data_IF_134113598806
#
_entry.id   IF_134113598806
#
_cell.length_a   1.000
_cell.length_b   1.000
_cell.length_c   1.000
_cell.angle_alpha   90.00
_cell.angle_beta   90.00
_cell.angle_gamma   90.00
#
_symmetry.space_group_name_H-M   'P 1'
#
loop_
_entity.id
_entity.type
_entity.pdbx_description
1 polymer ?
#
# COMPACT_ATOMS: atom_id res chain seq x y z
N UNK A 1 -2.27 -15.27 12.74
CA UNK A 1 -2.56 -14.78 13.71
C UNK A 1 -2.00 -13.34 13.60
N UNK A 2 -2.41 -12.34 14.45
CA UNK A 2 -2.12 -10.97 15.23
C UNK A 2 -0.76 -11.28 15.80
N UNK A 3 0.38 -10.85 15.44
CA UNK A 3 1.89 -10.79 16.35
C UNK A 3 2.67 -9.54 16.30
N UNK A 4 3.35 -8.99 17.17
CA UNK A 4 3.91 -7.91 17.50
C UNK A 4 5.61 -8.79 17.68
N UNK A 5 6.74 -8.85 16.86
CA UNK A 5 7.88 -9.22 16.82
C UNK A 5 9.08 -8.23 16.77
N UNK A 6 9.76 -7.96 16.85
CA UNK A 6 11.21 -7.65 16.94
C UNK A 6 11.72 -8.25 15.34
N UNK A 7 12.30 -7.63 14.74
CA UNK A 7 13.23 -8.08 13.20
C UNK A 7 13.96 -7.44 12.69
N UNK A 8 15.19 -7.70 12.74
CA UNK A 8 16.51 -7.20 12.00
C UNK A 8 16.03 -6.63 10.73
N UNK A 9 16.57 -5.19 10.28
CA UNK A 9 16.27 -4.87 9.37
C UNK A 9 17.79 -5.62 8.28
N UNK A 10 17.42 -5.94 7.06
CA UNK A 10 18.33 -6.81 6.01
C UNK A 10 18.73 -5.85 5.28
N UNK A 11 17.91 -4.28 4.64
CA UNK A 11 18.13 -3.25 3.59
C UNK A 11 16.95 -2.54 3.61
N UNK A 12 17.88 -1.05 3.40
CA UNK A 12 16.62 0.17 3.68
C UNK A 12 17.31 0.69 2.06
N UNK A 13 16.85 1.09 0.75
CA UNK A 13 17.36 1.30 -0.35
C UNK A 13 16.24 2.63 -0.77
N UNK A 14 17.20 3.98 -1.16
CA UNK A 14 16.41 4.43 -1.83
C UNK A 14 15.63 4.19 -3.45
N UNK A 15 14.45 3.91 -3.63
CA UNK A 15 13.65 4.45 -4.79
C UNK A 15 13.33 5.62 -5.47
N UNK A 16 13.35 6.13 -6.23
CA UNK A 16 13.41 7.90 -6.35
C UNK A 16 13.65 8.29 -4.99
N UNK A 17 11.67 8.94 -4.77
CA UNK A 17 11.46 9.72 -3.87
C UNK A 17 11.59 8.66 -2.39
N UNK A 18 11.67 7.37 -2.55
CA UNK A 18 11.06 6.18 -1.70
C UNK A 18 11.97 5.86 -0.83
N UNK A 19 11.44 5.04 0.11
CA UNK A 19 12.67 3.96 0.72
C UNK A 19 11.99 2.94 0.86
N UNK A 20 12.66 1.76 0.76
CA UNK A 20 12.20 0.01 0.46
C UNK A 20 12.45 -0.39 1.65
N UNK A 21 12.47 -0.39 2.58
CA UNK A 21 12.40 -1.29 3.70
C UNK A 21 12.70 -2.56 3.45
N UNK A 22 13.79 -3.37 4.01
CA UNK A 22 13.26 -5.05 4.12
C UNK A 22 13.65 -5.32 5.57
N UNK A 23 13.03 -6.52 5.76
CA UNK A 23 13.45 -6.50 7.63
C UNK A 23 12.78 -8.61 7.31
N UNK A 24 13.81 -8.79 7.84
CA UNK A 24 13.65 -10.57 8.34
C UNK A 24 11.72 -10.59 8.61
N UNK A 25 11.19 -11.78 7.98
CA UNK A 25 9.97 -12.38 8.31
C UNK A 25 9.93 -12.65 9.76
N UNK A 26 10.81 -13.44 10.12
CA UNK A 26 10.59 -14.14 11.65
C UNK A 26 9.37 -14.97 11.73
N UNK A 27 8.75 -14.90 12.51
CA UNK A 27 7.52 -15.47 13.24
C UNK A 27 6.16 -14.93 12.40
N UNK A 28 6.27 -13.97 11.54
CA UNK A 28 5.17 -13.45 11.27
C UNK A 28 4.64 -13.91 9.60
N UNK A 29 3.37 -14.01 9.71
CA UNK A 29 2.73 -14.42 8.41
C UNK A 29 2.69 -13.51 7.34
N UNK A 30 2.99 -13.00 5.81
CA UNK A 30 2.70 -11.83 5.34
C UNK A 30 1.60 -11.20 5.03
N UNK A 31 0.60 -12.27 4.97
CA UNK A 31 -0.78 -11.63 5.19
C UNK A 31 -1.27 -12.01 3.63
N UNK A 32 -2.00 -11.08 3.39
CA UNK A 32 -2.64 -11.23 2.06
C UNK A 32 -2.46 -9.52 1.28
N UNK A 33 -2.62 -9.55 0.39
CA UNK A 33 -2.45 -8.10 -0.30
C UNK A 33 -2.93 -7.08 -0.15
N UNK A 34 -2.65 -5.86 0.26
CA UNK A 34 -3.60 -4.86 0.29
C UNK A 34 -3.50 -4.96 2.31
N UNK A 35 -3.22 -5.90 3.19
CA UNK A 35 -2.74 -5.67 3.89
C UNK A 35 -1.54 -4.83 5.19
N UNK A 36 -1.64 -4.58 5.88
CA UNK A 36 -0.39 -3.17 6.36
C UNK A 36 -0.19 -3.93 7.86
N UNK A 37 0.94 -3.51 8.07
CA UNK A 37 1.92 -3.70 9.56
C UNK A 37 1.63 -2.11 9.86
N UNK A 38 1.95 -2.46 11.49
CA UNK A 38 2.57 -1.43 12.26
C UNK A 38 3.89 -1.00 12.47
N UNK A 39 4.41 -0.21 11.96
CA UNK A 39 6.14 -0.03 12.02
C UNK A 39 6.75 0.69 13.26
N UNK A 40 6.61 0.25 14.32
CA UNK A 40 7.92 1.41 15.36
C UNK A 40 8.86 1.84 15.08
N UNK A 41 8.76 3.38 14.48
CA UNK A 41 9.73 4.33 13.99
C UNK A 41 10.82 4.42 15.42
N UNK A 42 11.82 4.34 15.38
CA UNK A 42 12.97 4.97 16.19
C UNK A 42 12.78 6.09 16.86
N UNK A 43 12.41 6.04 18.30
CA UNK A 43 12.46 7.21 19.05
C UNK A 43 11.13 8.15 18.45
N UNK A 44 9.95 7.32 18.53
CA UNK A 44 8.42 7.81 18.60
C UNK A 44 7.69 6.94 18.92
N UNK A 45 6.66 7.66 19.60
CA UNK A 45 5.47 7.03 20.17
C UNK A 45 4.60 6.29 19.54
N UNK A 46 4.45 7.06 18.51
CA UNK A 46 2.98 6.05 17.88
C UNK A 46 4.10 5.61 16.71
N UNK A 47 3.36 4.24 16.19
CA UNK A 47 3.85 3.57 15.09
C UNK A 47 3.24 4.14 13.86
N UNK A 48 3.56 3.26 12.71
CA UNK A 48 3.00 4.08 11.50
C UNK A 48 2.74 2.58 10.75
N UNK A 49 1.64 2.80 10.07
CA UNK A 49 1.02 1.78 8.74
C UNK A 49 1.54 1.81 7.83
N UNK A 50 2.15 0.65 7.34
CA UNK A 50 2.59 0.47 6.41
C UNK A 50 2.69 -0.61 5.19
N UNK A 51 1.76 -0.87 4.42
CA UNK A 51 1.57 -1.55 3.29
C UNK A 51 2.68 -2.58 3.15
N UNK A 52 2.41 -3.74 2.87
CA UNK A 52 3.38 -4.79 2.74
C UNK A 52 3.61 -4.94 1.01
N UNK A 53 4.70 -4.16 1.12
CA UNK A 53 5.16 -3.94 -0.70
C UNK A 53 5.62 -5.35 -1.36
N UNK A 54 6.54 -6.22 -0.54
CA UNK A 54 6.83 -7.94 -1.07
C UNK A 54 7.23 -8.23 -0.10
N UNK A 55 7.07 -10.05 -0.56
CA UNK A 55 6.97 -10.85 1.14
C UNK A 55 7.53 -12.01 0.25
N UNK A 56 9.16 -11.86 0.03
CA UNK A 56 10.18 -12.68 -0.76
C UNK A 56 10.13 -13.91 0.49
N UNK A 57 10.69 -15.09 0.02
CA UNK A 57 10.86 -15.92 1.49
C UNK A 57 11.85 -15.88 2.52
N UNK A 58 11.54 -15.66 3.89
CA UNK A 58 12.05 -15.13 4.69
C UNK A 58 12.31 -13.68 5.32
N UNK A 59 11.63 -13.01 4.36
CA UNK A 59 11.70 -11.87 4.09
C UNK A 59 10.43 -10.97 4.46
N UNK A 60 9.79 -9.58 4.82
CA UNK A 60 8.99 -8.50 4.09
C UNK A 60 9.72 -7.02 4.16
N UNK A 61 8.75 -6.42 3.10
CA UNK A 61 9.15 -5.42 2.68
C UNK A 61 8.49 -4.08 2.85
N UNK A 62 8.72 -2.94 3.17
CA UNK A 62 7.89 -1.59 2.89
C UNK A 62 8.32 -0.84 2.10
N UNK A 63 7.70 -0.43 1.43
CA UNK A 63 7.88 0.93 0.50
C UNK A 63 7.23 2.15 1.21
N UNK A 64 7.93 3.29 1.21
CA UNK A 64 7.32 4.36 2.32
C UNK A 64 8.06 6.15 1.42
N UNK A 65 6.96 6.76 2.03
CA UNK A 65 7.58 8.28 1.88
C UNK A 65 8.63 9.13 2.57
N UNK A 66 9.55 9.71 3.10
CA UNK A 66 9.87 10.13 4.08
C UNK A 66 9.43 11.79 4.61
N UNK A 67 7.84 12.02 4.63
CA UNK A 67 7.34 13.31 4.68
C UNK A 67 7.24 13.75 6.06
N UNK A 68 7.06 12.76 7.16
CA UNK A 68 6.67 13.26 8.35
C UNK A 68 7.96 12.58 9.58
N UNK A 69 8.13 13.16 10.93
CA UNK A 69 9.54 12.30 11.60
C UNK A 69 9.15 11.05 12.29
N UNK A 70 8.47 10.82 11.89
CA UNK A 70 7.88 9.00 11.97
C UNK A 70 8.90 8.05 10.83
N UNK A 71 8.05 8.67 9.39
CA UNK A 71 8.58 8.14 8.33
C UNK A 71 10.37 8.47 7.87
N UNK A 72 10.45 9.77 8.25
CA UNK A 72 12.18 10.28 8.60
C UNK A 72 12.69 9.08 9.21
N UNK A 73 12.36 8.90 10.24
CA UNK A 73 13.10 8.00 11.42
C UNK A 73 13.39 6.58 10.82
N UNK A 74 11.99 6.12 10.06
CA UNK A 74 12.16 4.68 9.61
C UNK A 74 13.12 4.53 7.96
N UNK A 75 13.13 5.75 7.25
CA UNK A 75 14.39 5.81 6.42
C UNK A 75 15.12 5.80 6.60
N UNK A 76 15.50 6.52 8.00
CA UNK A 76 17.33 6.32 8.27
C UNK A 76 17.75 5.37 9.52
N UNK A 77 16.78 3.98 9.20
CA UNK A 77 17.27 2.78 10.02
C UNK A 77 18.12 2.43 8.92
N UNK A 78 19.06 1.32 9.69
CA UNK A 78 20.36 0.79 9.13
C UNK A 78 20.29 -0.92 8.95
N UNK A 79 20.72 -1.19 8.18
CA UNK A 79 21.06 -2.78 8.02
C UNK A 79 21.51 -3.25 9.45
N UNK A 80 21.38 -4.07 9.95
CA UNK A 80 21.67 -4.86 11.37
C UNK A 80 20.39 -3.81 12.23
N UNK A 81 19.76 -2.86 12.06
CA UNK A 81 19.16 -2.00 13.20
C UNK A 81 17.96 -3.03 13.42
N UNK A 82 16.81 -2.89 14.34
CA UNK A 82 15.54 -3.58 14.79
C UNK A 82 14.38 -2.89 14.80
N UNK A 83 13.70 -3.09 14.19
CA UNK A 83 12.49 -2.35 14.27
C UNK A 83 11.31 -3.56 14.36
N UNK A 84 10.77 -3.05 15.87
CA UNK A 84 9.25 -3.66 16.28
C UNK A 84 7.73 -3.86 15.20
N UNK A 85 7.74 -4.93 14.52
CA UNK A 85 6.45 -4.90 13.42
C UNK A 85 5.15 -5.79 14.32
N UNK A 86 3.86 -5.14 13.89
CA UNK A 86 3.22 -5.78 14.37
C UNK A 86 2.00 -5.94 12.99
N UNK A 87 1.72 -7.23 12.73
CA UNK A 87 0.79 -7.16 11.85
C UNK A 87 0.34 -9.10 11.72
N UNK A 88 0.06 -9.33 10.41
CA UNK A 88 -0.73 -8.82 9.28
C UNK A 88 -1.90 -7.99 9.94
N UNK A 89 -2.57 -6.85 9.50
CA UNK A 89 -3.32 -6.16 10.22
C UNK A 89 -4.50 -5.45 8.85
N UNK A 90 -5.61 -5.17 9.50
CA UNK A 90 -6.73 -4.87 8.14
C UNK A 90 -7.41 -5.96 7.58
N UNK A 91 -8.26 -5.53 6.11
CA UNK A 91 -8.39 -6.57 5.40
C UNK A 91 -7.79 -6.27 4.22
N UNK A 92 -7.48 -7.54 3.06
CA UNK A 92 -6.89 -6.90 2.13
C UNK A 92 -7.81 -7.06 0.82
N UNK A 93 -6.87 -7.19 -0.54
CA UNK A 93 -7.73 -7.32 -1.85
C UNK A 93 -8.27 -8.78 -1.88
N UNK A 94 -9.59 -9.06 -2.53
CA UNK A 94 -9.63 -10.47 -3.04
C UNK A 94 -9.53 -10.77 -4.43
N UNK A 95 -8.83 -11.33 -4.50
CA UNK A 95 -7.85 -12.12 -5.36
C UNK A 95 -8.62 -13.15 -6.49
N UNK A 96 -9.88 -13.54 -5.81
CA UNK A 96 -10.40 -14.26 -7.01
C UNK A 96 -11.10 -13.47 -7.65
N UNK A 97 -10.96 -13.13 -9.08
CA UNK A 97 -11.14 -12.19 -9.76
C UNK A 97 -10.90 -12.82 -10.86
N UNK A 98 -11.63 -12.44 -12.58
CA UNK A 98 -10.53 -12.46 -13.85
C UNK A 98 -10.26 -10.75 -13.92
N UNK A 99 -9.37 -10.99 -15.40
CA UNK A 99 -8.99 -10.16 -15.55
C UNK A 99 -8.61 -8.50 -14.58
N UNK A 100 -7.91 -9.27 -13.47
CA UNK A 100 -7.34 -7.81 -12.54
C UNK A 100 -6.20 -6.86 -13.76
N UNK A 101 -6.59 -5.29 -13.11
CA UNK A 101 -5.97 -4.30 -13.55
C UNK A 101 -5.82 -3.65 -11.99
N UNK A 102 -4.67 -3.08 -12.02
CA UNK A 102 -3.64 -2.42 -10.81
C UNK A 102 -3.75 -0.62 -11.26
N UNK A 103 -4.50 0.58 -10.82
CA UNK A 103 -4.44 1.55 -10.99
C UNK A 103 -3.66 2.51 -9.79
N UNK A 104 -2.84 2.88 -9.67
CA UNK A 104 -1.64 3.70 -8.65
C UNK A 104 -1.22 4.65 -8.34
N UNK A 105 -1.22 5.58 -7.40
CA UNK A 105 -0.76 6.70 -7.34
C UNK A 105 -0.03 7.02 -6.49
N UNK A 106 1.15 7.97 -6.77
CA UNK A 106 2.16 7.83 -6.05
C UNK A 106 3.10 7.17 -4.92
N UNK A 107 2.99 7.31 -3.88
CA UNK A 107 3.39 6.11 -2.62
C UNK A 107 2.17 4.83 -2.71
N UNK A 108 0.98 5.14 -3.49
CA UNK A 108 -0.29 3.81 -3.26
C UNK A 108 0.70 2.69 -4.41
N UNK A 109 1.70 2.82 -5.28
CA UNK A 109 2.24 1.81 -6.14
C UNK A 109 2.67 0.95 -4.49
N UNK A 110 2.88 1.19 -3.77
CA UNK A 110 3.65 0.32 -2.05
C UNK A 110 3.06 -1.12 -2.02
N UNK A 111 1.45 -1.21 -2.45
CA UNK A 111 0.79 -2.54 -2.03
C UNK A 111 0.77 -3.66 -2.82
N UNK A 112 1.35 -3.20 -4.30
CA UNK A 112 1.19 -3.79 -6.06
C UNK A 112 2.17 -4.57 -6.02
N UNK A 113 3.54 -4.22 -5.76
CA UNK A 113 4.61 -5.78 -6.22
C UNK A 113 4.08 -7.05 -5.56
N UNK A 114 3.94 -6.33 -4.16
CA UNK A 114 3.17 -8.26 -3.61
C UNK A 114 1.55 -8.62 -4.59
N UNK A 115 0.49 -7.68 -4.78
CA UNK A 115 -0.46 -8.15 -5.52
C UNK A 115 -0.22 -8.43 -6.37
N UNK A 116 0.58 -7.83 -7.41
CA UNK A 116 1.10 -8.51 -8.83
C UNK A 116 1.55 -9.61 -8.87
N UNK A 117 2.44 -9.94 -7.87
CA UNK A 117 2.89 -11.53 -8.31
C UNK A 117 1.87 -12.54 -7.37
N UNK A 118 0.93 -11.72 -6.56
CA UNK A 118 -0.19 -12.67 -6.33
C UNK A 118 -1.23 -13.01 -7.45
N UNK A 119 -1.42 -12.29 -8.36
CA UNK A 119 -2.22 -11.99 -9.67
C UNK A 119 -1.51 -12.54 -10.66
N UNK A 120 -0.74 -12.79 -10.84
CA UNK A 120 0.24 -13.67 -11.99
C UNK A 120 0.31 -12.40 -12.80
N UNK A 121 0.79 -11.17 -12.90
CA UNK A 121 1.42 -9.87 -13.31
C UNK A 121 0.57 -9.40 -13.98
N UNK A 122 -0.78 -8.89 -13.66
CA UNK A 122 -1.45 -8.33 -14.05
C UNK A 122 -1.01 -6.94 -14.81
N UNK A 123 -1.64 -6.16 -16.04
CA UNK A 123 -1.59 -5.24 -16.13
C UNK A 123 -1.96 -3.69 -15.40
N UNK A 124 -0.55 -2.74 -14.84
CA UNK A 124 -1.02 -1.62 -14.23
C UNK A 124 -1.05 -0.24 -14.53
N UNK A 125 -2.05 0.46 -14.19
CA UNK A 125 -1.67 1.90 -14.75
C UNK A 125 -1.01 2.58 -13.31
N UNK A 126 0.11 3.05 -13.48
CA UNK A 126 0.91 3.75 -12.04
C UNK A 126 0.85 5.55 -12.42
N UNK A 127 0.26 6.24 -11.61
CA UNK A 127 0.34 7.96 -11.79
C UNK A 127 1.23 8.63 -10.87
N UNK A 128 2.63 9.15 -11.15
CA UNK A 128 3.33 10.12 -10.20
C UNK A 128 3.25 11.55 -10.95
N UNK A 129 3.50 12.35 -9.94
CA UNK A 129 4.02 13.71 -9.88
C UNK A 129 4.76 14.22 -10.51
N UNK A 130 6.08 12.96 -11.13
CA UNK A 130 7.14 13.80 -11.91
C UNK A 130 7.89 12.20 -12.23
N UNK A 131 9.44 12.31 -13.12
CA UNK A 131 10.18 10.88 -13.20
C UNK A 131 10.43 10.55 -12.16
N UNK A 132 11.06 11.40 -11.03
CA UNK A 132 11.59 11.01 -10.21
C UNK A 132 10.91 9.94 -9.21
N UNK A 133 9.22 10.90 -8.93
CA UNK A 133 8.53 9.64 -8.13
C UNK A 133 8.62 8.14 -9.23
N UNK A 134 7.93 8.55 -10.35
CA UNK A 134 8.18 7.18 -10.92
C UNK A 134 9.07 6.10 -10.93
N UNK A 135 10.22 6.13 -10.73
CA UNK A 135 11.30 4.95 -10.55
C UNK A 135 10.56 4.11 -9.95
N UNK A 136 9.86 4.32 -8.66
CA UNK A 136 8.64 3.49 -8.23
C UNK A 136 8.16 2.40 -8.67
N UNK A 137 8.12 2.57 -10.16
CA UNK A 137 7.08 1.67 -11.47
C UNK A 137 7.79 0.47 -11.57
N UNK A 138 9.02 0.62 -11.48
CA UNK A 138 10.21 -0.53 -11.46
C UNK A 138 9.99 -2.07 -10.62
N UNK A 139 9.10 -1.68 -9.96
CA UNK A 139 8.84 -2.37 -8.66
C UNK A 139 7.56 -3.30 -9.06
N UNK A 140 6.85 -2.71 -10.44
CA UNK A 140 5.50 -3.38 -10.59
C UNK A 140 5.73 -3.56 -12.03
N UNK A 141 6.13 -4.78 -12.64
CA UNK A 141 6.06 -5.31 -14.06
C UNK A 141 4.43 -5.30 -14.95
N UNK A 142 4.95 -4.94 -16.07
CA UNK A 142 4.00 -4.55 -17.17
C UNK A 142 3.38 -2.92 -17.15
N UNK A 143 3.70 -2.09 -15.88
CA UNK A 143 3.08 -1.12 -16.10
C UNK A 143 3.09 -0.13 -17.09
N UNK A 144 1.99 0.25 -17.62
CA UNK A 144 1.96 1.97 -17.68
C UNK A 144 2.35 2.96 -16.64
N UNK A 145 3.17 4.20 -17.23
CA UNK A 145 3.23 5.02 -16.12
C UNK A 145 2.76 6.37 -17.32
N UNK A 146 2.59 6.88 -15.85
CA UNK A 146 1.71 8.47 -16.91
C UNK A 146 2.72 9.42 -15.34
N UNK A 147 2.48 10.66 -15.87
CA UNK A 147 3.26 11.75 -15.17
C UNK A 147 2.56 12.84 -15.35
N UNK A 148 2.47 13.56 -14.18
CA UNK A 148 1.23 14.97 -14.29
C UNK A 148 2.26 16.08 -15.17
N UNK A 149 1.06 16.40 -16.21
CA UNK A 149 0.00 16.77 -15.26
C UNK A 149 -1.30 15.34 -16.18
N UNK A 150 -0.74 14.57 -16.58
CA UNK A 150 -1.77 13.34 -17.27
C UNK A 150 -2.08 12.41 -16.35
N UNK A 151 -3.42 11.89 -15.67
CA UNK A 151 -3.69 11.56 -14.74
C UNK A 151 -3.92 9.76 -14.86
N UNK A 152 -3.90 9.05 -14.26
CA UNK A 152 -4.34 7.61 -13.87
C UNK A 152 -5.70 7.18 -14.87
N UNK A 153 -6.65 8.26 -14.40
CA UNK A 153 -8.44 8.04 -15.42
C UNK A 153 -7.96 8.40 -16.53
N UNK A 154 -7.45 8.87 -17.29
CA UNK A 154 -6.93 9.15 -18.35
C UNK A 154 -7.25 7.70 -19.05
N UNK A 155 -5.77 6.85 -19.54
CA UNK A 155 -5.86 5.77 -19.75
C UNK A 155 -7.19 4.60 -19.48
N UNK A 156 -6.88 4.88 -17.43
CA UNK A 156 -8.04 3.87 -17.23
C UNK A 156 -9.66 4.12 -18.01
N UNK A 157 -10.06 5.11 -18.25
CA UNK A 157 -11.30 4.90 -18.97
C UNK A 157 -11.26 4.35 -20.81
N UNK A 158 -10.53 4.23 -20.72
CA UNK A 158 -10.39 3.73 -22.46
C UNK A 158 -10.64 2.52 -22.21
N UNK A 159 -10.21 1.93 -21.02
CA UNK A 159 -10.21 -0.10 -20.42
C UNK A 159 -11.33 -0.35 -19.68
N UNK A 160 -12.02 0.90 -19.15
CA UNK A 160 -13.21 0.03 -18.77
C UNK A 160 -13.98 -0.32 -19.48
N UNK A 161 -14.46 -0.21 -20.37
CA UNK A 161 -15.57 -0.79 -21.39
C UNK A 161 -14.68 -2.73 -21.60
N UNK A 162 -13.59 -3.10 -21.44
CA UNK A 162 -13.46 -4.23 -20.97
C UNK A 162 -13.68 -5.37 -19.72
N UNK A 163 -14.17 -4.69 -19.10
CA UNK A 163 -14.72 -5.80 -18.15
C UNK A 163 -13.56 -6.31 -17.22
N UNK A 164 -12.61 -5.04 -16.93
CA UNK A 164 -11.48 -5.27 -15.91
C UNK A 164 -12.16 -5.17 -14.61
N UNK A 165 -11.76 -5.76 -13.22
CA UNK A 165 -11.80 -5.97 -12.06
C UNK A 165 -10.52 -4.98 -11.88
N UNK A 166 -10.24 -3.42 -10.85
CA UNK A 166 -9.50 -2.61 -10.94
C UNK A 166 -9.08 -2.66 -9.57
N UNK A 167 -8.15 -3.04 -8.98
CA UNK A 167 -7.80 -2.63 -8.28
C UNK A 167 -6.78 -1.25 -7.69
N UNK A 168 -7.31 -0.54 -7.00
CA UNK A 168 -6.56 0.65 -6.56
C UNK A 168 -6.20 1.52 -5.43
N UNK A 169 -5.09 2.34 -5.52
CA UNK A 169 -4.23 2.55 -4.28
C UNK A 169 -3.74 3.78 -4.47
N UNK A 170 -3.91 4.95 -3.79
CA UNK A 170 -3.45 6.61 -3.85
C UNK A 170 -4.24 7.56 -3.17
N UNK A 171 -4.11 8.70 -3.38
CA UNK A 171 -4.40 9.52 -2.96
C UNK A 171 -6.28 9.69 -3.17
N UNK A 172 -6.65 10.31 -2.10
CA UNK A 172 -8.45 10.11 -2.13
C UNK A 172 -8.90 10.37 -3.38
N UNK A 173 -8.67 11.53 -4.22
CA UNK A 173 -9.46 12.68 -5.21
C UNK A 173 -8.89 11.23 -6.12
N UNK A 174 -8.05 10.97 -6.33
CA UNK A 174 -7.19 9.50 -7.47
C UNK A 174 -8.42 8.30 -6.97
N UNK A 175 -8.62 8.47 -5.83
CA UNK A 175 -9.59 6.90 -5.18
C UNK A 175 -11.27 7.12 -6.09
N UNK A 176 -11.29 8.19 -5.49
CA UNK A 176 -12.74 9.16 -5.65
C UNK A 176 -13.17 9.02 -7.31
N UNK A 177 -12.19 9.07 -8.23
CA UNK A 177 -12.46 9.57 -9.69
C UNK A 177 -12.16 8.16 -10.02
N UNK A 178 -11.71 7.14 -9.64
CA UNK A 178 -11.66 5.66 -9.79
C UNK A 178 -13.11 5.11 -9.76
N UNK A 179 -13.20 5.48 -8.06
CA UNK A 179 -15.12 4.39 -8.01
C UNK A 179 -16.12 5.17 -8.70
N UNK A 180 -15.73 6.64 -9.67
CA UNK A 180 -16.70 7.23 -9.91
C UNK A 180 -16.99 6.33 -11.67
N UNK A 181 -15.55 6.10 -11.85
CA UNK A 181 -15.48 5.41 -13.42
C UNK A 181 -15.74 3.58 -13.08
N UNK A 182 -15.15 3.16 -12.15
CA UNK A 182 -15.36 1.75 -11.89
C UNK A 182 -15.94 1.56 -10.13
N UNK A 183 -17.41 1.43 -10.38
CA UNK A 183 -18.47 1.44 -9.16
C UNK A 183 -18.12 -0.05 -8.35
N UNK A 184 -17.11 -1.07 -8.77
CA UNK A 184 -17.57 -2.11 -8.42
C UNK A 184 -15.37 -2.42 -8.12
N UNK A 185 -14.98 -1.21 -7.79
CA UNK A 185 -13.45 -1.50 -8.05
C UNK A 185 -13.36 -1.67 -6.43
N UNK A 186 -11.84 -2.37 -6.37
CA UNK A 186 -11.36 -2.47 -4.61
C UNK A 186 -10.46 -1.06 -4.27
N UNK A 187 -10.64 -0.27 -3.72
CA UNK A 187 -10.77 0.26 -3.21
C UNK A 187 -9.19 0.29 -1.84
N UNK A 188 -8.41 1.17 -1.91
CA UNK A 188 -7.34 0.94 -0.26
C UNK A 188 -7.57 2.21 0.06
N UNK A 189 -7.99 2.78 1.11
CA UNK A 189 -8.15 3.65 1.18
C UNK A 189 -7.25 4.24 3.02
N UNK A 190 -6.75 5.61 3.34
CA UNK A 190 -5.38 5.71 4.35
C UNK A 190 -6.33 6.61 5.20
N UNK A 191 -5.91 6.58 6.58
CA UNK A 191 -5.58 7.03 7.24
C UNK A 191 -4.86 7.12 8.37
N UNK A 192 -4.69 8.12 9.37
CA UNK A 192 -4.15 8.86 10.26
C UNK A 192 -4.58 7.04 11.65
N UNK A 193 -3.02 6.32 11.52
CA UNK A 193 -3.54 4.97 12.72
C UNK A 193 -1.95 5.15 13.84
N UNK A 194 -2.93 5.19 14.79
CA UNK A 194 -2.34 4.84 16.30
C UNK A 194 -2.33 3.52 16.57
N UNK A 195 -3.31 2.57 16.99
CA UNK A 195 -3.07 1.76 17.15
C UNK A 195 -3.26 0.46 16.18
N UNK A 196 -3.98 0.65 15.22
CA UNK A 196 -3.77 -0.76 13.71
C UNK A 196 -4.89 -1.33 13.80
N UNK A 197 -5.37 -1.60 15.71
CA UNK A 197 -6.47 -2.81 15.55
C UNK A 197 -7.86 -2.56 16.19
N UNK A 198 -8.39 -1.30 15.83
CA UNK A 198 -9.46 -0.76 16.28
C UNK A 198 -9.98 -0.40 17.82
N UNK A 199 -8.83 0.05 18.65
CA UNK A 199 -9.15 0.27 20.08
C UNK A 199 -9.11 2.22 20.05
N UNK A 200 -8.39 2.73 19.23
CA UNK A 200 -8.39 4.01 19.24
C UNK A 200 -9.35 4.40 18.60
N UNK A 201 -9.83 4.29 17.79
CA UNK A 201 -10.69 4.76 16.35
C UNK A 201 -10.00 6.33 15.63
N UNK A 202 -8.93 6.16 15.88
CA UNK A 202 -7.99 7.51 15.19
C UNK A 202 -8.06 7.07 13.53
N UNK A 203 -8.84 6.15 13.23
CA UNK A 203 -8.51 5.86 11.69
C UNK A 203 -9.70 5.88 11.58
N UNK A 204 -10.82 6.61 11.82
CA UNK A 204 -12.14 6.76 11.17
C UNK A 204 -12.28 7.12 10.33
N UNK A 205 -12.49 7.13 9.48
CA UNK A 205 -13.52 7.76 7.96
C UNK A 205 -14.63 7.79 7.34
N UNK A 206 -15.72 8.60 6.95
CA UNK A 206 -16.66 8.92 6.34
C UNK A 206 -16.45 8.10 5.08
N UNK A 207 -16.72 6.95 4.70
CA UNK A 207 -16.92 6.45 3.35
C UNK A 207 -18.81 6.58 3.04
N UNK A 208 -19.05 6.85 1.72
CA UNK A 208 -20.12 6.68 1.58
C UNK A 208 -21.84 7.09 2.92
N UNK A 209 -21.10 8.18 3.52
CA UNK A 209 -22.36 8.64 4.56
C UNK A 209 -21.92 7.47 5.81
N UNK A 210 -20.99 6.63 5.56
CA UNK A 210 -20.65 5.45 6.46
C UNK A 210 -19.23 5.30 7.47
N UNK A 211 -19.56 5.72 9.07
CA UNK A 211 -18.21 6.09 9.60
C UNK A 211 -17.41 4.50 9.80
N UNK A 212 -16.23 4.07 9.39
CA UNK A 212 -15.53 3.45 9.12
C UNK A 212 -14.30 3.38 9.80
N UNK A 213 -13.89 2.31 10.81
CA UNK A 213 -12.62 2.48 10.92
C UNK A 213 -11.41 1.35 10.28
N UNK A 214 -10.92 1.98 9.13
CA UNK A 214 -9.97 1.36 7.97
C UNK A 214 -8.92 0.33 8.68
N UNK A 215 -8.05 0.37 9.49
CA UNK A 215 -7.76 -0.66 10.48
C UNK A 215 -8.47 -1.94 11.04
N UNK A 216 -9.90 -1.59 10.81
CA UNK A 216 -10.81 -3.29 10.75
C UNK A 216 -11.42 -3.52 9.65
N UNK A 217 -12.22 -2.67 9.17
CA UNK A 217 -13.15 -2.46 7.96
C UNK A 217 -12.47 -2.21 6.72
N UNK A 218 -11.27 -1.95 6.37
CA UNK A 218 -10.67 -1.83 5.35
C UNK A 218 -8.84 -1.84 6.00
N UNK A 219 -8.24 -1.24 5.32
CA UNK A 219 -8.01 -0.70 4.05
C UNK A 219 -8.38 -0.83 2.93
N UNK A 220 -8.86 -1.99 2.60
CA UNK A 220 -9.40 -2.29 1.27
C UNK A 220 -10.99 -2.75 1.69
N UNK A 221 -11.17 -1.37 0.70
CA UNK A 221 -13.05 -1.80 0.92
C UNK A 221 -13.46 -1.79 -0.89
N UNK A 222 -14.59 -2.43 -1.08
CA UNK A 222 -15.59 -2.59 -2.45
C UNK A 222 -16.17 -1.10 -2.27
N UNK A 223 -15.91 -0.29 -3.56
CA UNK A 223 -16.94 0.62 -3.97
C UNK A 223 -18.61 0.32 -4.08
N UNK A 224 -19.57 0.77 -3.01
CA UNK A 224 -20.56 0.29 -2.91
C UNK A 224 -21.48 1.06 -4.38
#
# INVERSE_FOLDING_TARGET
MRRRERLRVVANEAVGPYWLIRVERGGLEPGVPGQFFMLEAPGRLLPRPMSLCQAPPGELSFLLEAIGPGTRALAAVEPGDELHVFGPLGNGYRLDVQKPLLVGGGIGVAPFPYLSDQLGGPPAILGFRSDWHAEAAALVPNAEVVVEPTLVTEPLTDLVTDCYKVFACGPEPMLEAVRDLVPDAQLAWEAPMACGYGACYGCSVEIDGVLQRLCVAGPVLEAA
#
